data_IF_049133215243
#
_entry.id   IF_049133215243
#
_cell.length_a   1.000
_cell.length_b   1.000
_cell.length_c   1.000
_cell.angle_alpha   90.00
_cell.angle_beta   90.00
_cell.angle_gamma   90.00
#
_symmetry.space_group_name_H-M   'P 1'
#
loop_
_entity.id
_entity.type
_entity.pdbx_description
1 polymer ?
#
# COMPACT_ATOMS: atom_id res chain seq x y z
N UNK A 1 -19.20 4.33 23.74
CA UNK A 1 -19.59 5.86 22.91
C UNK A 1 -18.50 6.32 22.17
N UNK A 2 -19.11 6.92 21.18
CA UNK A 2 -18.07 7.79 20.55
C UNK A 2 -17.63 9.30 21.04
N UNK A 3 -16.60 9.95 21.45
CA UNK A 3 -16.80 10.82 21.41
C UNK A 3 -16.92 12.05 20.24
N UNK A 4 -16.83 13.73 20.41
CA UNK A 4 -17.39 14.59 19.57
C UNK A 4 -16.00 14.09 18.69
N UNK A 5 -15.18 13.62 19.01
CA UNK A 5 -13.59 13.64 18.04
C UNK A 5 -13.52 12.44 17.85
N UNK A 6 -14.77 11.29 17.46
CA UNK A 6 -15.01 9.98 17.20
C UNK A 6 -13.64 9.54 16.19
N UNK A 7 -13.67 10.21 15.44
CA UNK A 7 -12.41 10.45 13.93
C UNK A 7 -11.37 9.90 14.60
N UNK A 8 -10.72 10.62 15.61
CA UNK A 8 -9.76 10.25 16.57
C UNK A 8 -9.58 8.99 17.13
N UNK A 9 -10.78 8.88 18.06
CA UNK A 9 -10.93 7.42 18.95
C UNK A 9 -10.81 6.54 17.80
N UNK A 10 -11.95 6.00 16.84
CA UNK A 10 -11.33 5.13 15.70
C UNK A 10 -10.10 5.19 15.25
N UNK A 11 -9.25 6.21 15.01
CA UNK A 11 -7.93 5.81 14.53
C UNK A 11 -7.24 5.43 15.48
N UNK A 12 -7.29 6.17 16.56
CA UNK A 12 -6.52 5.33 17.88
C UNK A 12 -6.71 3.61 17.98
N UNK A 13 -8.07 3.63 18.11
CA UNK A 13 -8.59 1.96 18.27
C UNK A 13 -8.01 0.74 17.53
N UNK A 14 -7.77 1.52 15.73
CA UNK A 14 -6.96 0.92 14.79
C UNK A 14 -5.88 0.91 14.48
N UNK A 15 -5.03 1.85 14.96
CA UNK A 15 -3.63 2.15 15.45
C UNK A 15 -3.79 0.87 16.43
N UNK A 16 -4.01 0.86 17.94
CA UNK A 16 -3.19 -0.13 18.79
C UNK A 16 -3.47 -1.64 18.64
N UNK A 17 -5.04 -1.55 17.61
CA UNK A 17 -4.81 -2.91 17.29
C UNK A 17 -4.30 -3.81 15.82
N UNK A 18 -3.89 -3.15 15.52
CA UNK A 18 -3.73 -3.43 13.45
C UNK A 18 -1.88 -3.13 13.12
N UNK A 19 -1.61 -2.16 14.07
CA UNK A 19 0.03 -1.87 14.33
C UNK A 19 0.82 -2.99 14.74
N UNK A 20 0.62 -3.55 15.45
CA UNK A 20 1.66 -4.48 16.23
C UNK A 20 1.26 -5.88 15.26
N UNK A 21 0.01 -6.32 14.86
CA UNK A 21 -0.08 -7.51 13.60
C UNK A 21 0.85 -6.96 12.46
N UNK A 22 0.83 -5.90 12.11
CA UNK A 22 1.19 -5.20 10.98
C UNK A 22 2.87 -5.15 11.36
N UNK A 23 3.61 -4.59 12.02
CA UNK A 23 4.46 -5.14 12.04
C UNK A 23 5.34 -6.50 12.46
N UNK A 24 4.23 -7.59 12.87
CA UNK A 24 4.94 -8.80 13.18
C UNK A 24 5.05 -9.34 11.77
N UNK A 25 3.81 -9.16 10.91
CA UNK A 25 3.71 -9.79 9.26
C UNK A 25 4.96 -9.05 8.74
N UNK A 26 5.34 -7.80 8.82
CA UNK A 26 6.37 -7.37 8.34
C UNK A 26 7.74 -8.04 8.32
N UNK A 27 7.93 -8.41 10.21
CA UNK A 27 9.32 -8.36 10.53
C UNK A 27 9.45 -10.16 9.84
N UNK A 28 8.38 -11.16 9.96
CA UNK A 28 8.22 -12.67 9.41
C UNK A 28 8.51 -12.44 7.77
N UNK A 29 7.78 -11.73 7.11
CA UNK A 29 8.18 -11.83 6.00
C UNK A 29 9.81 -11.57 5.84
N UNK A 30 10.48 -10.03 6.43
CA UNK A 30 12.02 -10.02 6.42
C UNK A 30 12.75 -11.09 7.10
N UNK A 31 11.96 -12.42 8.04
CA UNK A 31 12.96 -13.21 8.55
C UNK A 31 12.94 -14.43 8.04
N UNK A 32 11.75 -14.42 7.19
CA UNK A 32 10.93 -15.68 6.12
C UNK A 32 12.06 -15.42 4.59
N UNK A 33 12.71 -14.56 4.25
CA UNK A 33 13.37 -13.96 3.21
C UNK A 33 15.17 -14.81 3.37
N UNK A 34 15.40 -15.32 4.33
CA UNK A 34 16.65 -15.63 4.59
C UNK A 34 16.56 -17.60 4.48
N UNK A 35 15.26 -18.15 4.77
CA UNK A 35 14.60 -19.33 5.02
C UNK A 35 14.13 -19.53 3.27
N UNK A 36 13.32 -19.02 2.39
CA UNK A 36 12.33 -19.27 1.92
C UNK A 36 12.98 -18.57 0.14
N UNK A 37 13.07 -19.00 -0.52
CA UNK A 37 13.52 -18.39 -2.06
C UNK A 37 12.12 -18.04 -2.64
N UNK A 38 10.98 -18.21 -2.34
CA UNK A 38 9.30 -17.68 -2.40
C UNK A 38 9.69 -16.16 -2.11
N UNK A 39 9.98 -15.75 -0.67
CA UNK A 39 10.03 -14.43 -0.20
C UNK A 39 10.88 -13.44 -0.88
N UNK A 40 12.04 -13.92 -1.92
CA UNK A 40 13.04 -13.37 -2.28
C UNK A 40 12.39 -12.32 -3.27
N UNK A 41 11.37 -12.55 -3.91
CA UNK A 41 10.94 -12.02 -5.52
C UNK A 41 10.38 -10.35 -5.14
N UNK A 42 10.55 -9.96 -6.79
CA UNK A 42 10.60 -7.97 -6.17
C UNK A 42 9.50 -7.93 -6.05
N UNK A 43 8.23 -8.94 -6.10
CA UNK A 43 6.89 -8.33 -5.83
C UNK A 43 7.34 -8.12 -3.88
N UNK A 44 7.34 -9.11 -3.07
CA UNK A 44 7.40 -9.38 -1.87
C UNK A 44 8.16 -8.13 -1.18
N UNK A 45 9.62 -7.58 -2.54
CA UNK A 45 10.40 -6.48 -1.79
C UNK A 45 9.59 -5.07 -1.92
N UNK A 46 8.92 -4.82 -3.06
CA UNK A 46 7.86 -4.00 -2.97
C UNK A 46 6.68 -3.61 -1.87
N UNK A 47 6.14 -5.28 -1.53
CA UNK A 47 5.32 -5.09 -0.40
C UNK A 47 6.12 -4.30 0.67
N UNK A 48 7.30 -4.87 1.17
CA UNK A 48 7.84 -4.62 2.31
C UNK A 48 8.17 -2.94 2.40
N UNK A 49 8.39 -2.25 1.55
CA UNK A 49 9.31 -1.23 1.45
C UNK A 49 7.61 -0.24 1.33
N UNK A 50 6.53 -0.70 0.58
CA UNK A 50 5.44 0.14 1.12
C UNK A 50 4.68 -0.50 2.32
N UNK A 51 4.23 -1.37 3.02
CA UNK A 51 5.10 -1.42 4.71
C UNK A 51 5.19 -0.47 5.35
N UNK A 52 6.25 -0.20 5.53
CA UNK A 52 7.46 0.50 5.89
C UNK A 52 6.63 2.27 5.72
N UNK A 53 6.50 2.55 4.45
CA UNK A 53 5.96 3.71 4.53
C UNK A 53 4.60 4.13 4.83
N UNK A 54 3.81 2.98 5.20
CA UNK A 54 2.43 2.98 5.86
C UNK A 54 2.26 2.90 7.72
N UNK A 55 3.53 2.00 8.17
CA UNK A 55 3.78 2.27 9.25
C UNK A 55 4.71 3.29 9.78
N UNK A 56 5.24 4.23 8.88
CA UNK A 56 5.62 5.66 8.91
C UNK A 56 4.90 6.79 8.62
N UNK A 57 3.36 6.40 7.80
CA UNK A 57 2.18 7.42 7.86
C UNK A 57 1.80 7.11 9.36
N UNK A 58 1.53 6.19 9.54
CA UNK A 58 0.75 5.83 10.68
C UNK A 58 1.58 6.45 12.00
N UNK A 59 2.84 6.38 12.42
CA UNK A 59 3.50 6.31 13.13
C UNK A 59 3.64 8.42 13.27
N UNK A 60 3.42 9.15 12.44
CA UNK A 60 3.48 10.54 12.10
C UNK A 60 2.28 11.09 12.37
N UNK A 61 1.06 10.52 12.31
CA UNK A 61 -0.51 10.76 12.42
C UNK A 61 -0.45 10.83 14.20
N UNK A 62 0.06 9.15 14.39
CA UNK A 62 -0.33 8.61 15.75
C UNK A 62 0.33 10.24 16.84
N UNK A 63 1.71 10.56 16.39
CA UNK A 63 2.58 11.30 17.38
C UNK A 63 1.79 12.74 17.34
N UNK A 64 0.99 13.30 15.99
CA UNK A 64 0.36 14.19 16.06
C UNK A 64 -1.06 14.08 17.11
N UNK A 65 -1.73 13.18 16.62
CA UNK A 65 -2.74 12.76 17.74
C UNK A 65 -2.65 12.65 18.78
N UNK A 66 -1.91 11.64 19.44
CA UNK A 66 -0.94 12.08 20.78
C UNK A 66 -0.93 13.41 21.14
N UNK A 67 0.07 14.16 20.55
CA UNK A 67 -0.14 15.91 21.13
C UNK A 67 -1.20 16.10 20.60
N UNK A 68 -2.27 16.28 20.24
CA UNK A 68 -3.89 17.15 19.72
C UNK A 68 -4.69 16.65 20.84
N UNK A 69 -4.84 15.19 21.22
CA UNK A 69 -5.90 14.69 22.23
C UNK A 69 -5.43 14.61 23.36
N UNK A 70 -4.30 14.21 24.01
CA UNK A 70 -3.49 13.71 25.15
C UNK A 70 -2.84 15.01 25.64
N UNK A 71 -2.51 16.36 25.34
CA UNK A 71 -1.16 17.77 25.03
C UNK A 71 -0.21 16.44 25.46
N UNK A 72 0.44 15.75 25.22
CA UNK A 72 1.59 14.44 24.91
C UNK A 72 2.82 15.12 23.89
N UNK A 73 3.72 15.85 25.00
CA UNK A 73 4.23 16.61 24.08
C UNK A 73 3.85 18.13 23.05
N UNK A 74 3.03 18.51 23.71
CA UNK A 74 2.91 19.66 22.74
C UNK A 74 3.21 20.71 22.88
N UNK A 75 4.31 21.38 23.46
CA UNK A 75 4.80 21.98 24.04
C UNK A 75 6.04 22.00 22.97
N UNK A 76 6.22 20.77 23.34
CA UNK A 76 7.56 20.45 22.15
C UNK A 76 7.18 20.30 20.91
N UNK A 77 6.86 19.81 20.79
CA UNK A 77 6.19 20.35 19.02
C UNK A 77 6.12 21.43 19.22
N UNK A 78 5.59 22.31 19.53
CA UNK A 78 4.98 23.68 19.27
C UNK A 78 6.25 24.70 19.80
N UNK A 79 7.87 24.66 19.96
CA UNK A 79 8.57 24.32 20.42
C UNK A 79 9.31 24.90 19.09
N UNK A 80 9.28 23.40 18.21
CA UNK A 80 9.83 23.22 17.05
C UNK A 80 9.51 23.89 15.75
N UNK A 81 9.03 25.45 16.08
CA UNK A 81 8.07 25.88 14.82
C UNK A 81 9.27 26.70 14.40
N UNK A 82 9.79 26.90 12.97
CA UNK A 82 8.30 26.36 11.72
C UNK A 82 8.59 25.51 11.07
N UNK A 83 9.41 24.35 11.46
CA UNK A 83 9.63 22.96 11.04
C UNK A 83 8.69 22.08 11.52
N UNK A 84 8.19 21.84 13.01
CA UNK A 84 7.14 21.02 12.81
C UNK A 84 5.71 21.19 11.91
N UNK A 85 5.76 22.17 12.39
CA UNK A 85 4.11 22.68 11.01
C UNK A 85 4.29 22.26 9.88
N UNK A 86 5.62 22.42 9.13
CA UNK A 86 6.15 22.47 7.97
C UNK A 86 6.32 20.96 7.45
N UNK A 87 6.27 20.15 8.98
CA UNK A 87 7.05 18.34 8.12
C UNK A 87 5.52 18.05 8.07
N UNK A 88 4.04 17.88 9.58
CA UNK A 88 2.91 17.30 9.11
C UNK A 88 1.86 17.96 8.16
N UNK A 89 2.10 19.45 7.86
CA UNK A 89 1.37 19.72 6.64
C UNK A 89 1.53 18.70 5.35
N UNK A 90 2.75 18.46 5.33
CA UNK A 90 3.13 18.09 3.84
C UNK A 90 3.16 16.04 4.07
N UNK A 91 3.39 15.78 5.30
CA UNK A 91 3.47 14.29 5.57
C UNK A 91 2.82 13.43 5.42
N UNK A 92 1.40 13.78 5.53
CA UNK A 92 0.27 13.27 5.30
C UNK A 92 0.27 13.23 3.25
N UNK A 93 0.26 14.19 2.87
CA UNK A 93 0.26 14.24 1.34
C UNK A 93 1.05 13.43 0.54
N UNK A 94 2.47 13.85 1.10
CA UNK A 94 3.39 13.03 0.58
C UNK A 94 3.06 11.54 0.77
N UNK A 95 3.00 11.10 1.88
CA UNK A 95 2.73 9.61 2.11
C UNK A 95 1.44 8.83 1.31
N UNK A 96 0.80 9.86 1.25
CA UNK A 96 -0.11 9.68 -0.19
C UNK A 96 0.27 9.11 -1.38
N UNK A 97 1.45 10.21 -1.86
CA UNK A 97 1.71 9.95 -3.12
C UNK A 97 2.94 8.78 -3.09
N UNK A 98 3.44 8.72 -2.29
CA UNK A 98 4.01 7.37 -1.93
C UNK A 98 3.39 5.95 -2.01
N UNK A 99 2.20 5.98 -0.95
CA UNK A 99 1.22 5.28 -1.39
C UNK A 99 0.65 4.81 -2.25
N UNK A 100 0.82 5.79 -3.71
CA UNK A 100 -0.12 5.29 -4.86
C UNK A 100 1.21 5.05 -6.06
N UNK A 101 2.51 5.42 -5.56
CA UNK A 101 3.61 4.72 -6.49
C UNK A 101 4.09 3.32 -5.99
N UNK A 102 3.90 3.63 -5.01
CA UNK A 102 4.13 1.73 -4.17
C UNK A 102 3.18 0.86 -4.97
N UNK A 103 2.19 0.91 -4.80
CA UNK A 103 1.01 0.07 -5.67
C UNK A 103 0.92 0.52 -6.97
N UNK A 104 1.79 1.21 -7.62
CA UNK A 104 1.71 1.36 -9.00
C UNK A 104 3.42 0.12 -9.70
N UNK A 105 3.82 0.50 -8.29
CA UNK A 105 5.29 -0.69 -8.70
C UNK A 105 4.79 -1.68 -8.52
N UNK A 106 4.05 -2.14 -7.59
CA UNK A 106 3.47 -3.69 -7.38
C UNK A 106 2.93 -4.34 -8.48
N UNK A 107 1.79 -3.05 -8.97
CA UNK A 107 1.20 -3.15 -10.37
C UNK A 107 2.01 -3.63 -11.40
N UNK A 108 2.44 -3.10 -11.51
CA UNK A 108 3.58 -3.37 -12.93
C UNK A 108 4.64 -4.50 -12.62
N UNK A 109 5.09 -4.82 -11.48
CA UNK A 109 5.48 -6.48 -11.46
C UNK A 109 4.59 -7.18 -11.42
N UNK A 110 3.11 -7.36 -10.91
CA UNK A 110 2.20 -8.68 -11.51
C UNK A 110 1.87 -8.28 -12.84
N UNK A 111 1.45 -7.06 -13.31
CA UNK A 111 1.76 -7.27 -14.94
C UNK A 111 2.81 -7.90 -15.80
N UNK A 112 3.84 -7.56 -15.68
CA UNK A 112 4.98 -8.00 -16.35
C UNK A 112 4.88 -9.91 -16.16
N UNK A 113 4.81 -10.20 -14.71
CA UNK A 113 4.92 -11.43 -14.26
C UNK A 113 3.58 -12.22 -15.18
N UNK A 114 2.22 -11.95 -15.20
CA UNK A 114 1.23 -12.58 -15.39
C UNK A 114 1.19 -12.37 -17.50
N UNK A 115 1.67 -11.40 -18.05
CA UNK A 115 1.26 -10.76 -19.34
C UNK A 115 2.25 -10.31 -19.70
N UNK A 116 3.43 -10.80 -19.25
CA UNK A 116 4.90 -10.74 -20.23
C UNK A 116 5.55 -11.61 -19.44
N UNK A 117 5.65 -13.00 -19.01
CA UNK A 117 5.97 -13.63 -18.08
C UNK A 117 7.48 -13.94 -18.53
N UNK A 118 7.72 -13.90 -20.20
CA UNK A 118 9.35 -14.15 -20.62
C UNK A 118 9.52 -12.88 -21.70
N UNK A 119 9.24 -12.25 -21.06
CA UNK A 119 9.62 -10.56 -21.91
C UNK A 119 11.09 -10.11 -20.71
N UNK A 120 11.69 -9.00 -22.00
CA UNK A 120 13.08 -8.68 -21.27
C UNK A 120 13.33 -7.70 -19.89
N UNK A 121 11.94 -7.51 -19.97
CA UNK A 121 11.27 -6.40 -18.89
C UNK A 121 11.38 -7.15 -17.31
N UNK A 122 10.49 -8.12 -17.44
CA UNK A 122 10.18 -9.23 -16.71
C UNK A 122 11.62 -9.82 -15.97
N UNK A 123 12.64 -10.46 -16.78
CA UNK A 123 14.16 -10.63 -16.63
C UNK A 123 14.46 -9.66 -15.88
N UNK A 124 14.76 -8.12 -16.55
CA UNK A 124 15.71 -7.31 -15.63
C UNK A 124 14.87 -6.99 -14.12
N UNK A 125 13.50 -6.84 -14.61
CA UNK A 125 13.21 -7.05 -12.69
C UNK A 125 13.09 -8.09 -11.61
N UNK A 126 13.30 -9.57 -12.28
CA UNK A 126 13.65 -10.31 -11.19
C UNK A 126 15.29 -10.27 -11.04
N UNK A 127 16.12 -9.62 -11.91
CA UNK A 127 17.41 -9.80 -11.32
C UNK A 127 17.88 -8.27 -10.52
N UNK A 128 16.94 -7.74 -10.75
CA UNK A 128 16.96 -6.57 -9.90
C UNK A 128 17.47 -6.41 -8.21
N UNK A 129 18.71 -5.72 -7.86
CA UNK A 129 18.89 -5.96 -6.22
C UNK A 129 17.45 -5.35 -5.47
N UNK A 130 16.79 -5.79 -4.32
CA UNK A 130 15.88 -5.51 -3.78
C UNK A 130 16.45 -4.04 -3.24
N UNK A 131 17.44 -3.63 -2.78
CA UNK A 131 17.54 -2.14 -2.75
C UNK A 131 17.21 -1.03 -3.28
N UNK A 132 17.73 -1.28 -4.52
CA UNK A 132 17.62 -0.77 -5.86
C UNK A 132 15.85 -0.42 -6.06
N UNK A 133 14.96 -1.29 -5.95
CA UNK A 133 13.84 -1.30 -5.66
C UNK A 133 12.68 -0.80 -4.89
N UNK A 134 13.55 -0.73 -3.21
CA UNK A 134 13.30 0.37 -2.46
C UNK A 134 13.51 1.70 -2.87
N UNK A 135 14.71 2.14 -3.13
CA UNK A 135 15.30 3.47 -3.20
C UNK A 135 14.46 3.84 -4.14
N UNK A 136 14.27 3.57 -5.49
CA UNK A 136 13.20 3.50 -6.63
C UNK A 136 11.32 3.83 -6.07
N UNK A 137 11.31 3.33 -5.34
CA UNK A 137 9.82 3.59 -4.73
C UNK A 137 10.30 4.67 -4.20
N UNK A 138 10.85 5.01 -3.52
CA UNK A 138 10.91 6.48 -2.59
C UNK A 138 11.49 7.41 -3.41
N UNK A 139 12.41 7.64 -3.97
CA UNK A 139 13.00 8.55 -4.80
C UNK A 139 11.63 8.82 -5.46
N UNK A 140 10.88 7.71 -6.41
CA UNK A 140 10.09 8.73 -7.36
C UNK A 140 8.74 9.00 -7.06
N UNK A 141 8.18 8.54 -5.56
CA UNK A 141 7.46 9.21 -4.56
C UNK A 141 8.12 10.38 -3.96
N UNK A 142 8.61 11.07 -4.05
CA UNK A 142 9.25 12.05 -3.28
C UNK A 142 9.76 13.24 -4.50
N UNK A 143 10.18 12.43 -5.93
CA UNK A 143 10.09 13.24 -6.87
C UNK A 143 9.05 13.97 -7.58
N UNK A 144 7.82 13.29 -7.31
CA UNK A 144 6.53 13.20 -7.71
C UNK A 144 6.16 14.22 -6.96
N UNK A 145 6.25 14.68 -5.43
CA UNK A 145 5.58 15.18 -4.29
C UNK A 145 6.63 16.75 -4.52
N UNK A 146 7.83 16.90 -4.72
CA UNK A 146 8.27 17.77 -5.14
C UNK A 146 8.28 19.18 -4.87
N UNK A 147 7.32 19.86 -6.06
CA UNK A 147 6.64 21.20 -6.27
C UNK A 147 6.28 20.75 -5.12
N UNK A 148 5.50 20.41 -4.33
CA UNK A 148 4.93 21.00 -2.73
C UNK A 148 5.60 20.78 -1.87
N UNK A 149 7.21 20.36 -1.62
CA UNK A 149 7.61 20.76 -0.54
C UNK A 149 8.55 22.31 -1.16
N UNK A 150 8.89 22.43 -1.71
CA UNK A 150 9.66 23.38 -2.43
C UNK A 150 8.71 24.81 -2.21
N UNK A 151 7.25 24.75 -2.17
CA UNK A 151 6.38 25.91 -1.67
C UNK A 151 5.60 25.47 -0.25
N UNK A 152 6.23 24.73 0.67
CA UNK A 152 6.02 24.77 1.92
C UNK A 152 6.14 25.80 2.64
N UNK A 153 4.68 25.94 3.39
CA UNK A 153 4.35 27.26 4.24
C UNK A 153 3.12 26.74 5.14
N UNK A 154 3.55 26.66 6.28
CA UNK A 154 2.50 26.55 6.72
C UNK A 154 2.97 27.16 8.97
N UNK A 155 2.14 26.99 9.51
CA UNK A 155 1.93 27.14 11.04
C UNK A 155 1.35 26.51 12.13
N UNK A 156 1.14 26.54 13.08
CA UNK A 156 0.23 26.13 14.27
C UNK A 156 -0.56 27.12 14.31
N UNK A 157 -2.05 26.71 14.63
CA UNK A 157 -2.92 28.15 14.98
C UNK A 157 -2.40 28.01 16.83
N UNK A 158 -1.93 27.34 17.73
CA UNK A 158 -1.73 27.65 18.77
C UNK A 158 -1.43 25.94 19.51
N UNK A 159 -0.67 26.38 20.76
CA UNK A 159 0.45 25.28 21.57
C UNK A 159 -0.89 24.43 22.13
N UNK A 160 -2.07 24.60 22.34
CA UNK A 160 -2.98 23.60 22.59
C UNK A 160 -3.69 23.20 21.67
N UNK A 161 -4.07 23.09 20.46
CA UNK A 161 -4.70 22.81 19.41
C UNK A 161 -4.23 22.20 18.32
N UNK A 162 -2.89 22.70 18.53
CA UNK A 162 -1.63 22.05 16.98
C UNK A 162 -2.08 22.18 15.80
N UNK A 163 -3.51 23.30 15.64
CA UNK A 163 -4.01 23.10 14.46
C UNK A 163 -3.35 23.20 13.22
N UNK A 164 -2.88 23.07 12.06
CA UNK A 164 -2.10 23.25 11.11
C UNK A 164 -2.63 23.89 9.78
N UNK A 165 -2.44 25.32 10.01
CA UNK A 165 -2.44 26.44 9.38
C UNK A 165 -1.51 26.25 8.04
N UNK A 166 -2.07 26.44 6.48
CA UNK A 166 -1.07 26.27 5.70
C UNK A 166 -1.84 27.76 5.07
N UNK A 167 -0.43 28.02 4.50
CA UNK A 167 -0.67 29.18 2.70
C UNK A 167 -1.63 28.94 1.85
N UNK A 168 -2.12 29.48 1.27
CA UNK A 168 -3.06 29.20 -0.07
C UNK A 168 -2.37 28.88 -1.28
N UNK A 169 -1.27 29.11 -1.53
CA UNK A 169 -0.75 28.35 -2.36
C UNK A 169 0.08 26.96 -2.19
N UNK A 170 0.28 27.19 -1.20
CA UNK A 170 0.59 25.94 -0.45
C UNK A 170 -0.32 24.48 -0.27
N UNK A 171 -1.35 24.89 -0.19
CA UNK A 171 -2.68 24.19 -0.14
C UNK A 171 -2.90 24.07 -1.74
N UNK A 172 -3.12 24.68 -2.29
CA UNK A 172 -3.01 24.62 -3.88
C UNK A 172 -2.23 23.68 -4.24
N UNK A 173 -0.51 24.21 -4.63
CA UNK A 173 -0.24 22.93 -4.94
C UNK A 173 0.22 21.30 -4.49
N UNK A 174 0.02 21.20 -3.06
CA UNK A 174 0.25 19.91 -2.75
C UNK A 174 -1.49 19.27 -3.25
N UNK A 175 -2.30 19.90 -3.22
CA UNK A 175 -3.74 19.35 -3.42
C UNK A 175 -3.71 19.33 -5.13
N UNK A 176 -3.13 19.90 -5.86
CA UNK A 176 -3.06 19.42 -7.23
C UNK A 176 -1.72 18.80 -7.58
N UNK A 177 -0.92 18.56 -7.08
CA UNK A 177 -0.08 17.26 -6.70
C UNK A 177 -0.57 16.22 -6.39
N UNK A 178 -1.15 15.82 -5.50
CA UNK A 178 -1.95 14.44 -4.83
C UNK A 178 -2.76 14.25 -6.07
N UNK A 179 -3.99 15.02 -6.47
CA UNK A 179 -5.07 14.64 -7.68
C UNK A 179 -4.82 14.63 -8.41
N UNK A 180 -3.72 14.68 -9.30
CA UNK A 180 -3.15 14.73 -10.83
C UNK A 180 -2.08 13.19 -10.72
N UNK A 181 -2.12 13.07 -9.41
CA UNK A 181 -1.05 12.06 -8.92
C UNK A 181 -1.73 10.93 -9.22
N UNK A 182 -2.90 10.62 -8.39
CA UNK A 182 -3.98 9.74 -7.95
C UNK A 182 -4.56 9.45 -9.67
N UNK A 183 -5.16 10.76 -10.44
CA UNK A 183 -6.16 10.65 -11.54
C UNK A 183 -4.90 9.79 -12.48
N UNK A 184 -3.67 9.99 -12.59
CA UNK A 184 -3.08 9.44 -13.77
C UNK A 184 -2.22 8.31 -13.28
N UNK A 185 -1.92 7.90 -12.14
CA UNK A 185 -1.75 6.70 -11.68
C UNK A 185 -2.41 5.76 -11.32
N UNK A 186 -3.83 6.31 -10.89
CA UNK A 186 -4.87 5.43 -10.47
C UNK A 186 -5.29 4.82 -11.81
N UNK A 187 -5.42 5.86 -12.80
CA UNK A 187 -5.87 4.98 -14.34
C UNK A 187 -4.74 4.13 -14.94
N UNK A 188 -3.81 4.58 -14.98
CA UNK A 188 -2.78 3.31 -15.13
C UNK A 188 -2.92 2.01 -14.22
N UNK A 189 -3.08 1.93 -13.02
CA UNK A 189 -3.12 0.74 -12.40
C UNK A 189 -4.27 -0.16 -12.87
N UNK A 190 -5.76 0.96 -13.16
CA UNK A 190 -6.54 0.03 -13.56
C UNK A 190 -6.32 -0.29 -14.86
N UNK A 191 -5.93 0.10 -15.70
CA UNK A 191 -5.60 -0.29 -17.22
C UNK A 191 -4.72 -1.77 -16.75
N UNK A 192 -3.28 -1.60 -16.33
CA UNK A 192 -2.84 -2.82 -16.04
C UNK A 192 -3.79 -4.02 -15.20
N UNK A 193 -4.05 -4.22 -14.11
CA UNK A 193 -5.22 -5.03 -13.61
C UNK A 193 -6.26 -5.07 -14.50
N UNK A 194 -7.18 -4.49 -15.28
CA UNK A 194 -7.69 -5.19 -16.30
C UNK A 194 -7.17 -5.89 -17.36
N UNK A 195 -5.95 -5.46 -17.94
CA UNK A 195 -5.26 -6.70 -18.43
C UNK A 195 -4.62 -7.73 -17.63
N UNK A 196 -3.97 -7.89 -16.65
CA UNK A 196 -3.81 -9.10 -16.19
C UNK A 196 -5.17 -9.87 -15.84
N UNK A 197 -6.50 -9.47 -15.30
CA UNK A 197 -7.93 -10.21 -15.25
C UNK A 197 -7.93 -10.81 -16.38
N UNK A 198 -7.84 -10.41 -17.76
CA UNK A 198 -8.29 -10.23 -19.36
C UNK A 198 -7.50 -11.52 -19.31
N UNK A 199 -6.35 -11.39 -19.17
CA UNK A 199 -5.33 -12.44 -19.87
C UNK A 199 -5.82 -13.67 -18.26
N UNK A 200 -5.84 -13.85 -17.58
CA UNK A 200 -5.83 -14.93 -16.36
C UNK A 200 -7.48 -15.48 -16.82
N UNK A 201 -8.40 -14.62 -17.45
CA UNK A 201 -9.79 -15.68 -17.58
C UNK A 201 -9.58 -15.82 -18.85
N UNK A 202 -8.64 -15.80 -19.87
CA UNK A 202 -8.20 -16.49 -21.18
C UNK A 202 -7.34 -17.57 -21.14
N UNK A 203 -6.17 -17.71 -20.18
CA UNK A 203 -5.90 -18.87 -19.84
C UNK A 203 -5.83 -19.51 -19.19
N UNK A 204 -7.28 -19.72 -18.44
CA UNK A 204 -8.28 -20.47 -18.01
C UNK A 204 -9.22 -21.07 -19.01
N UNK A 205 -9.95 -20.36 -19.85
CA UNK A 205 -10.63 -20.78 -21.16
C UNK A 205 -9.77 -21.77 -21.55
N UNK A 206 -8.60 -22.34 -21.85
CA UNK A 206 -7.69 -22.72 -22.60
C UNK A 206 -7.11 -23.86 -21.71
N UNK A 207 -7.32 -24.05 -20.76
CA UNK A 207 -7.02 -25.30 -19.75
C UNK A 207 -8.13 -25.13 -19.17
N UNK A 208 -8.64 -26.46 -19.68
CA UNK A 208 -9.61 -26.97 -18.77
C UNK A 208 -9.08 -28.19 -18.13
N UNK A 209 -9.28 -27.83 -17.03
CA UNK A 209 -9.83 -28.35 -15.58
C UNK A 209 -9.75 -27.78 -14.20
N UNK A 210 -11.04 -28.46 -13.41
CA UNK A 210 -11.27 -28.37 -12.15
C UNK A 210 -11.32 -27.15 -11.34
N UNK A 211 -12.59 -27.04 -11.06
CA UNK A 211 -13.51 -25.40 -10.29
C UNK A 211 -13.73 -26.27 -8.59
N UNK A 212 -12.83 -25.31 -7.93
CA UNK A 212 -13.20 -25.16 -6.88
C UNK A 212 -12.31 -24.72 -6.00
N UNK A 213 -10.97 -24.81 -5.76
CA UNK A 213 -9.75 -23.72 -5.33
C UNK A 213 -10.19 -22.55 -5.99
N UNK A 214 -10.00 -21.94 -6.79
CA UNK A 214 -9.98 -20.69 -7.85
C UNK A 214 -11.19 -19.53 -7.69
N UNK A 215 -12.17 -19.74 -7.35
CA UNK A 215 -12.97 -18.77 -7.28
C UNK A 215 -12.81 -17.84 -5.97
N UNK A 216 -12.10 -18.36 -4.70
CA UNK A 216 -11.68 -17.21 -3.68
C UNK A 216 -10.47 -16.24 -4.07
N UNK A 217 -9.74 -17.01 -4.75
CA UNK A 217 -8.13 -16.14 -5.88
C UNK A 217 -8.75 -14.99 -6.85
N UNK A 218 -10.04 -14.94 -7.39
CA UNK A 218 -10.38 -14.23 -8.54
C UNK A 218 -11.44 -13.53 -7.42
N UNK A 219 -12.69 -13.67 -7.05
CA UNK A 219 -12.86 -12.86 -5.96
C UNK A 219 -12.02 -12.21 -4.94
N UNK A 220 -11.06 -12.22 -4.78
CA UNK A 220 -9.84 -11.72 -4.04
C UNK A 220 -9.19 -10.49 -5.01
N UNK A 221 -9.07 -11.36 -5.94
CA UNK A 221 -8.18 -10.26 -7.24
C UNK A 221 -9.07 -9.10 -7.08
N UNK A 222 -10.74 -9.36 -7.54
CA UNK A 222 -11.53 -7.94 -8.05
C UNK A 222 -11.57 -7.29 -6.67
N UNK A 223 -11.63 -7.92 -5.66
CA UNK A 223 -12.13 -7.29 -4.16
C UNK A 223 -11.11 -5.76 -4.42
N UNK A 224 -10.19 -6.62 -4.42
CA UNK A 224 -8.28 -5.77 -4.48
C UNK A 224 -8.60 -4.37 -5.52
N UNK A 225 -8.79 -4.36 -6.48
CA UNK A 225 -9.14 -3.62 -7.76
C UNK A 225 -10.02 -2.66 -7.15
N UNK A 226 -10.97 -3.44 -6.74
CA UNK A 226 -12.23 -2.64 -6.60
C UNK A 226 -12.15 -1.52 -5.46
N UNK A 227 -11.56 -1.69 -4.44
CA UNK A 227 -11.11 -1.23 -3.19
C UNK A 227 -10.43 -0.25 -3.59
N UNK A 228 -8.98 -0.67 -4.48
CA UNK A 228 -8.10 0.65 -5.26
C UNK A 228 -8.74 1.48 -6.21
N UNK A 229 -9.99 1.40 -6.69
CA UNK A 229 -10.73 2.14 -7.76
C UNK A 229 -11.08 2.89 -7.08
N UNK A 230 -12.34 2.34 -5.49
CA UNK A 230 -12.70 3.30 -4.65
C UNK A 230 -11.78 4.39 -3.95
N UNK A 231 -10.84 3.92 -3.79
CA UNK A 231 -9.58 4.54 -3.09
C UNK A 231 -9.05 5.99 -3.83
N UNK A 232 -8.81 5.74 -5.41
CA UNK A 232 -8.50 6.46 -5.70
C UNK A 232 -9.39 7.87 -5.95
N UNK A 233 -10.93 7.15 -6.23
CA UNK A 233 -11.92 8.46 -6.39
C UNK A 233 -12.09 9.08 -5.27
N UNK A 234 -11.94 7.97 -4.19
CA UNK A 234 -11.81 9.35 -2.68
C UNK A 234 -11.14 10.24 -2.51
N UNK A 235 -9.89 9.89 -2.70
CA UNK A 235 -8.95 10.71 -2.61
C UNK A 235 -8.21 11.49 -3.57
N UNK A 236 -9.20 11.19 -5.11
CA UNK A 236 -9.04 12.29 -6.31
C UNK A 236 -9.91 13.52 -5.67
N UNK A 237 -11.74 13.15 -5.46
CA UNK A 237 -12.00 13.62 -5.16
C UNK A 237 -12.25 14.70 -4.01
N UNK A 238 -11.52 14.18 -3.15
CA UNK A 238 -10.92 14.99 -1.29
C UNK A 238 -10.08 15.89 -1.81
N UNK A 239 -9.03 15.37 -2.41
CA UNK A 239 -7.78 16.32 -3.05
C UNK A 239 -8.27 17.40 -3.80
N UNK A 240 -9.43 16.97 -4.16
CA UNK A 240 -9.93 18.42 -5.73
C UNK A 240 -10.92 19.31 -4.73
N UNK A 241 -11.28 18.90 -4.22
CA UNK A 241 -12.46 19.56 -2.59
C UNK A 241 -11.31 20.36 -1.96
N UNK A 242 -9.98 20.06 -1.50
CA UNK A 242 -9.09 20.89 -0.47
C UNK A 242 -8.81 22.20 -1.69
N UNK A 243 -8.30 21.29 -3.03
CA UNK A 243 -7.96 22.61 -4.30
C UNK A 243 -9.04 23.79 -4.47
N UNK A 244 -10.02 23.05 -4.71
CA UNK A 244 -11.46 24.23 -4.41
C UNK A 244 -11.25 25.21 -3.34
N UNK A 245 -11.37 24.69 -2.45
CA UNK A 245 -11.56 25.31 -1.10
C UNK A 245 -10.26 26.77 -0.67
N UNK A 246 -9.22 26.02 -1.46
CA UNK A 246 -7.80 26.92 -1.40
C UNK A 246 -8.13 27.86 -1.81
N UNK A 247 -9.37 28.28 -2.76
CA UNK A 247 -9.20 29.88 -3.49
C UNK A 247 -10.46 30.45 -2.61
N UNK A 248 -10.60 29.82 -1.15
CA UNK A 248 -11.90 30.26 -0.69
C UNK A 248 -11.51 31.61 0.33
N UNK A 249 -11.72 32.76 0.46
CA UNK A 249 -11.73 33.53 1.53
C UNK A 249 -11.73 32.94 2.82
N UNK A 250 -12.82 32.78 2.86
CA UNK A 250 -12.88 31.99 4.20
C UNK A 250 -12.24 30.83 4.51
N UNK A 251 -11.14 31.19 5.27
CA UNK A 251 -10.56 29.78 5.39
C UNK A 251 -11.27 28.77 6.25
N UNK A 252 -12.04 29.41 6.95
CA UNK A 252 -13.02 28.27 8.09
C UNK A 252 -13.79 27.03 7.58
N UNK A 253 -14.26 27.22 6.49
CA UNK A 253 -14.48 26.27 5.46
C UNK A 253 -13.21 25.01 5.16
N UNK A 254 -12.22 25.83 4.72
CA UNK A 254 -11.18 24.94 4.46
C UNK A 254 -10.55 24.11 5.66
N UNK A 255 -10.63 24.90 6.94
CA UNK A 255 -10.12 24.35 8.34
C UNK A 255 -11.19 22.92 8.77
N UNK A 256 -12.56 23.02 8.42
CA UNK A 256 -13.45 22.18 8.99
C UNK A 256 -13.58 21.13 7.89
N UNK A 257 -13.01 21.37 6.26
CA UNK A 257 -12.73 19.98 5.65
C UNK A 257 -11.93 19.43 6.04
N UNK A 258 -10.49 20.25 6.11
CA UNK A 258 -9.28 19.01 6.66
C UNK A 258 -9.80 18.14 7.98
N UNK A 259 -10.81 18.37 8.81
CA UNK A 259 -10.97 17.64 10.34
C UNK A 259 -11.01 16.26 9.75
N UNK A 260 -12.26 16.08 8.22
CA UNK A 260 -12.14 14.47 7.88
C UNK A 260 -10.71 14.20 7.08
N UNK A 261 -9.62 14.71 7.59
CA UNK A 261 -8.39 14.29 6.91
C UNK A 261 -7.34 12.97 7.68
N UNK A 262 -7.97 12.97 8.85
CA UNK A 262 -7.43 11.89 9.71
C UNK A 262 -8.22 10.44 9.49
N UNK A 263 -9.35 11.02 8.95
CA UNK A 263 -10.43 9.72 8.46
C UNK A 263 -10.38 9.29 7.53
N UNK A 264 -9.81 9.90 6.12
CA UNK A 264 -9.06 9.99 4.54
C UNK A 264 -7.95 9.57 4.75
N UNK A 265 -7.05 9.65 5.52
CA UNK A 265 -5.48 9.07 5.78
C UNK A 265 -5.03 8.37 6.47
N UNK A 266 -5.65 8.15 7.54
CA UNK A 266 -5.28 7.33 8.66
C UNK A 266 -5.87 5.93 8.18
N UNK A 267 -7.46 5.91 8.05
CA UNK A 267 -8.06 4.83 8.09
C UNK A 267 -7.59 3.60 6.73
N UNK A 268 -7.73 4.22 5.68
CA UNK A 268 -6.97 4.04 4.10
C UNK A 268 -5.42 3.49 4.29
N UNK A 269 -4.63 3.87 5.69
CA UNK A 269 -3.36 3.48 5.94
C UNK A 269 -3.44 1.82 6.32
N UNK A 270 -4.31 1.41 6.89
CA UNK A 270 -5.22 0.43 7.33
C UNK A 270 -5.37 -0.97 6.63
N UNK A 271 -5.79 -0.40 5.36
CA UNK A 271 -6.55 -0.69 4.28
C UNK A 271 -5.51 -1.92 3.47
N UNK A 272 -3.89 -1.74 3.82
CA UNK A 272 -2.61 -2.92 3.26
C UNK A 272 -2.76 -3.92 3.78
N UNK A 273 -2.46 -3.77 5.26
CA UNK A 273 -2.48 -4.88 6.58
C UNK A 273 -3.32 -5.51 6.97
N UNK A 274 -4.98 -4.94 6.40
CA UNK A 274 -6.33 -5.94 6.29
C UNK A 274 -6.14 -6.84 5.51
N UNK A 275 -5.81 -6.41 3.80
CA UNK A 275 -5.97 -6.99 2.40
C UNK A 275 -4.87 -7.96 2.77
N UNK A 276 -3.73 -7.84 3.18
CA UNK A 276 -2.84 -8.74 3.51
C UNK A 276 -3.37 -9.85 4.59
N UNK A 277 -3.59 -9.66 5.65
CA UNK A 277 -4.48 -10.38 6.63
C UNK A 277 -6.05 -11.01 6.20
N UNK A 278 -6.66 -10.56 4.96
CA UNK A 278 -8.22 -11.06 5.18
C UNK A 278 -7.64 -11.94 3.41
N UNK A 279 -6.40 -11.84 2.67
CA UNK A 279 -6.56 -12.08 1.07
C UNK A 279 -5.51 -12.67 1.12
N UNK A 280 -4.08 -12.89 1.48
CA UNK A 280 -3.01 -13.50 1.78
C UNK A 280 -3.09 -15.26 2.21
N UNK A 281 -3.17 -16.14 1.60
CA UNK A 281 -3.41 -17.18 2.20
C UNK A 281 -2.33 -17.93 2.66
N UNK A 282 -1.02 -17.32 2.48
CA UNK A 282 0.34 -17.84 2.63
C UNK A 282 0.40 -17.03 4.67
N UNK A 283 -0.24 -16.06 4.09
CA UNK A 283 0.22 -14.91 5.47
C UNK A 283 -0.71 -15.43 6.46
N UNK A 284 -2.38 -16.05 5.89
CA UNK A 284 -2.87 -16.34 6.92
C UNK A 284 -2.61 -17.82 7.39
N UNK A 285 -1.86 -18.34 6.86
CA UNK A 285 -1.45 -20.03 7.16
C UNK A 285 -0.88 -19.72 8.45
N UNK A 286 0.65 -18.72 7.89
CA UNK A 286 1.58 -18.51 8.89
C UNK A 286 1.21 -17.81 10.37
N UNK A 287 -0.14 -17.21 10.16
CA UNK A 287 -0.39 -16.42 11.37
C UNK A 287 -1.01 -17.23 12.35
N UNK A 288 -1.86 -18.58 11.76
CA UNK A 288 -2.38 -19.86 11.89
C UNK A 288 -1.53 -19.92 13.05
N UNK A 289 -0.49 -20.44 12.26
CA UNK A 289 0.74 -21.18 12.88
C UNK A 289 1.54 -20.67 13.99
N UNK A 290 2.01 -19.04 13.89
CA UNK A 290 2.28 -17.95 14.84
C UNK A 290 1.17 -17.93 16.20
N UNK A 291 0.02 -17.99 15.85
CA UNK A 291 -1.28 -17.53 17.00
C UNK A 291 -1.83 -19.09 17.64
N UNK A 292 -1.69 -20.42 16.84
CA UNK A 292 -2.38 -21.43 17.53
C UNK A 292 -1.08 -22.80 17.80
N UNK A 293 -0.01 -22.24 17.66
CA UNK A 293 1.30 -22.82 18.25
C UNK A 293 1.71 -24.16 17.64
N UNK A 294 1.05 -24.75 17.05
CA UNK A 294 0.77 -26.42 16.82
C UNK A 294 0.06 -26.56 15.83
N UNK A 295 0.20 -28.13 14.79
CA UNK A 295 -0.79 -28.56 13.81
C UNK A 295 -1.19 -27.98 12.62
N UNK A 296 -0.31 -27.91 11.59
CA UNK A 296 -0.91 -28.69 10.16
C UNK A 296 0.39 -28.21 9.46
N UNK A 297 0.76 -29.02 8.81
CA UNK A 297 1.98 -29.46 7.64
C UNK A 297 1.66 -28.41 6.53
N UNK A 298 2.94 -27.83 6.03
CA UNK A 298 2.84 -27.07 5.26
C UNK A 298 2.34 -27.29 4.04
N UNK A 299 0.97 -26.75 3.36
CA UNK A 299 0.46 -26.83 2.08
C UNK A 299 1.46 -27.16 1.49
N UNK A 300 1.95 -28.55 0.52
CA UNK A 300 2.76 -29.10 -0.53
C UNK A 300 2.56 -27.96 -1.47
N UNK A 301 3.10 -27.20 -1.88
CA UNK A 301 3.37 -26.53 -3.09
C UNK A 301 3.18 -27.55 -4.49
N UNK A 302 2.49 -27.26 -5.34
CA UNK A 302 2.38 -28.08 -6.18
C UNK A 302 3.08 -27.33 -7.33
N UNK A 303 4.64 -27.79 -7.47
CA UNK A 303 5.73 -27.59 -8.02
C UNK A 303 4.96 -28.25 -9.96
N UNK A 304 4.42 -27.56 -10.55
CA UNK A 304 4.13 -27.81 -11.81
C UNK A 304 5.11 -28.02 -12.16
N UNK A 305 6.23 -28.88 -12.11
CA UNK A 305 7.24 -29.31 -13.27
C UNK A 305 6.66 -29.99 -14.63
N UNK A 306 6.96 -28.78 -15.71
CA UNK A 306 6.37 -29.64 -17.11
C UNK A 306 7.23 -30.30 -17.54
N UNK A 307 7.12 -31.73 -17.01
CA UNK A 307 8.27 -32.70 -17.49
C UNK A 307 7.49 -33.08 -19.01
N UNK A 308 8.35 -32.52 -19.49
CA UNK A 308 8.62 -32.85 -21.13
C UNK A 308 8.90 -34.22 -21.56
N UNK A 309 7.03 -34.75 -21.86
CA UNK A 309 7.01 -36.38 -22.06
C UNK A 309 7.68 -36.39 -23.36
N UNK A 310 8.82 -36.78 -23.20
CA UNK A 310 9.51 -37.37 -24.80
C UNK A 310 8.53 -38.74 -24.95
N UNK A 311 7.98 -38.84 -26.38
CA UNK A 311 7.49 -39.74 -27.01
C UNK A 311 8.82 -41.01 -27.50
N UNK A 312 8.87 -41.78 -26.75
CA UNK A 312 9.35 -43.12 -27.58
C UNK A 312 8.68 -44.70 -27.10
N UNK A 313 7.93 -44.86 -28.12
CA UNK A 313 7.23 -46.22 -28.34
C UNK A 313 8.44 -47.25 -29.11
N UNK A 314 8.76 -48.34 -28.51
CA UNK A 314 8.67 -49.44 -28.96
C UNK A 314 9.79 -50.13 -28.88
N UNK A 315 9.11 -51.64 -28.48
CA UNK A 315 10.58 -52.84 -28.42
C UNK A 315 10.82 -53.49 -27.26
N UNK A 316 10.21 -54.63 -27.18
CA UNK A 316 10.73 -55.60 -26.00
C UNK A 316 12.28 -56.76 -25.96
N UNK A 317 12.77 -56.72 -25.42
CA UNK A 317 13.94 -57.60 -25.33
C UNK A 317 14.20 -58.70 -24.13
N UNK A 318 14.08 -59.37 -24.39
CA UNK A 318 14.47 -60.61 -23.41
C UNK A 318 15.51 -60.77 -23.55
N UNK A 319 16.38 -61.15 -22.11
CA UNK A 319 17.18 -61.99 -21.95
C UNK A 319 17.53 -62.13 -20.27
N UNK A 320 17.46 -63.30 -19.32
CA UNK A 320 17.97 -64.22 -18.40
C UNK A 320 18.67 -63.51 -17.38
N UNK A 321 17.88 -63.84 -16.09
CA UNK A 321 18.63 -64.85 -15.47
C UNK A 321 17.70 -66.23 -15.36
#
# INVERSE_FOLDING_TARGET
>A
MLTPTWQMDLFIYQTVILIPIYIVLLVDFVVSRRRHRTFQTPYYTLMISQGIADIATISVFSSLVLARYFSFGNLFLYSLRPFMPIFYANSGPMMFVMRIVGVFLITIQRYLTVCHSHGPWNFRLNHCPPLLLILFHWTLGTLIYLPALLHSDATFENEITLFIMTAGIHAQVFSVTVATSFATIGLSIIIMYSRIAVTMVRARRTVSVSKKSTSMQDARLTLHVFILILFCIICFLFYLGEFVLSFDEDRTRLKAFRLYYPTVSGNFSFINPVMLLTLNKDVQSRLRVMFCGCFISPPKVTTVSMATKKSTSGGPVFTTC
#
